data_IF_783965788946
#
_entry.id   IF_783965788946
#
_cell.length_a   1.000
_cell.length_b   1.000
_cell.length_c   1.000
_cell.angle_alpha   90.00
_cell.angle_beta   90.00
_cell.angle_gamma   90.00
#
_symmetry.space_group_name_H-M   'P 1'
#
loop_
_entity.id
_entity.type
_entity.pdbx_description
1 polymer ?
#
# COMPACT_ATOMS: atom_id res chain seq x y z
N UNK A 1 21.60 -19.46 -8.87
CA UNK A 1 21.31 -19.50 -10.71
C UNK A 1 20.74 -18.36 -11.44
N UNK A 2 19.37 -17.86 -10.80
CA UNK A 2 18.87 -16.80 -11.87
C UNK A 2 19.79 -15.78 -11.95
N UNK A 3 19.67 -15.28 -10.57
CA UNK A 3 20.64 -13.71 -11.29
C UNK A 3 22.14 -14.13 -12.24
N UNK A 4 22.89 -15.22 -12.38
CA UNK A 4 23.96 -15.16 -13.15
C UNK A 4 23.38 -15.66 -14.42
N UNK A 5 21.97 -15.76 -14.65
CA UNK A 5 21.52 -15.56 -16.06
C UNK A 5 21.49 -17.40 -16.15
N UNK A 6 21.99 -18.39 -15.57
CA UNK A 6 22.18 -19.70 -15.58
C UNK A 6 20.39 -20.38 -15.25
N UNK A 7 20.10 -20.40 -15.97
CA UNK A 7 18.12 -20.37 -16.29
C UNK A 7 18.35 -22.05 -16.38
N UNK A 8 19.02 -22.62 -17.17
CA UNK A 8 18.97 -24.25 -17.66
C UNK A 8 19.13 -24.92 -16.11
N UNK A 9 20.37 -24.54 -15.65
CA UNK A 9 20.68 -25.25 -14.36
C UNK A 9 19.90 -25.20 -13.23
N UNK A 10 19.01 -24.17 -13.34
CA UNK A 10 17.95 -23.98 -12.40
C UNK A 10 16.46 -24.58 -12.76
N UNK A 11 15.97 -24.64 -13.68
CA UNK A 11 15.03 -25.54 -14.34
C UNK A 11 15.60 -27.30 -13.89
N UNK A 12 16.58 -27.35 -14.64
CA UNK A 12 17.07 -28.94 -14.43
C UNK A 12 17.06 -29.05 -12.72
N UNK A 13 17.55 -28.15 -11.80
CA UNK A 13 17.36 -28.43 -10.65
C UNK A 13 16.16 -28.80 -10.06
N UNK A 14 15.10 -27.59 -10.58
CA UNK A 14 14.00 -27.91 -9.87
C UNK A 14 13.29 -29.20 -10.69
N UNK A 15 13.72 -29.76 -11.73
CA UNK A 15 13.78 -31.42 -12.42
C UNK A 15 14.08 -32.38 -11.58
N UNK A 16 15.09 -31.97 -11.16
CA UNK A 16 15.21 -33.21 -9.56
C UNK A 16 14.95 -33.09 -8.54
N UNK A 17 13.98 -31.74 -8.05
CA UNK A 17 13.63 -31.46 -6.71
C UNK A 17 12.93 -32.41 -7.19
N UNK A 18 11.79 -32.39 -8.27
CA UNK A 18 10.61 -32.70 -8.61
C UNK A 18 10.76 -34.37 -8.75
N UNK A 19 12.34 -34.99 -8.57
CA UNK A 19 12.04 -36.41 -8.90
C UNK A 19 12.24 -36.87 -7.31
N UNK A 20 12.91 -35.33 -6.26
CA UNK A 20 12.87 -36.33 -5.27
C UNK A 20 11.94 -36.36 -4.22
N UNK A 21 11.01 -35.42 -4.46
CA UNK A 21 9.72 -35.16 -3.80
C UNK A 21 8.40 -35.83 -3.99
N UNK A 22 8.58 -36.91 -5.11
CA UNK A 22 7.59 -37.31 -5.13
C UNK A 22 6.64 -38.09 -5.07
N UNK A 23 6.81 -38.41 -3.46
CA UNK A 23 6.03 -38.93 -2.12
C UNK A 23 5.30 -38.03 -2.14
N UNK A 24 5.74 -36.77 -1.54
CA UNK A 24 4.80 -35.42 -1.19
C UNK A 24 4.18 -34.91 -1.86
N UNK A 25 2.70 -35.20 -2.33
CA UNK A 25 1.83 -34.67 -3.28
C UNK A 25 1.82 -33.45 -3.08
N UNK A 26 1.71 -32.87 -2.28
CA UNK A 26 1.72 -31.24 -1.99
C UNK A 26 2.89 -30.46 -2.30
N UNK A 27 3.88 -31.09 -2.06
CA UNK A 27 5.38 -30.34 -2.34
C UNK A 27 5.34 -30.23 -3.81
N UNK A 28 4.97 -31.34 -5.07
CA UNK A 28 4.93 -32.06 -5.78
C UNK A 28 3.93 -31.02 -6.93
N UNK A 29 2.89 -30.69 -6.21
CA UNK A 29 1.86 -30.23 -7.10
C UNK A 29 2.31 -28.17 -6.94
N UNK A 30 2.60 -28.00 -5.78
CA UNK A 30 3.76 -27.00 -5.58
C UNK A 30 4.77 -26.17 -6.46
N UNK A 31 5.89 -27.46 -6.82
CA UNK A 31 6.51 -27.50 -7.78
C UNK A 31 6.66 -27.92 -8.83
N UNK A 32 4.94 -28.61 -9.24
CA UNK A 32 4.68 -28.45 -10.63
C UNK A 32 3.87 -27.30 -11.48
N UNK A 33 3.86 -26.32 -10.11
CA UNK A 33 2.99 -25.10 -10.48
C UNK A 33 4.25 -23.54 -10.67
N UNK A 34 5.47 -24.29 -9.91
CA UNK A 34 6.29 -23.29 -9.74
C UNK A 34 6.98 -23.32 -10.92
N UNK A 35 7.24 -24.39 -11.53
CA UNK A 35 8.16 -25.37 -13.06
C UNK A 35 7.31 -24.65 -14.47
N UNK A 36 5.80 -24.55 -14.17
CA UNK A 36 5.05 -24.16 -15.37
C UNK A 36 4.77 -22.74 -15.54
N UNK A 37 5.00 -22.02 -14.44
CA UNK A 37 5.16 -20.49 -14.25
C UNK A 37 6.61 -20.25 -14.91
N UNK A 38 7.90 -20.90 -14.26
CA UNK A 38 9.16 -20.34 -14.90
C UNK A 38 9.36 -20.33 -16.50
N UNK A 39 8.51 -21.61 -16.97
CA UNK A 39 9.01 -22.13 -18.21
C UNK A 39 7.81 -21.30 -18.91
N UNK A 40 6.87 -21.06 -18.47
CA UNK A 40 5.75 -20.27 -19.56
C UNK A 40 6.22 -18.42 -19.64
N UNK A 41 7.65 -18.25 -18.82
CA UNK A 41 7.76 -16.74 -18.19
C UNK A 41 9.67 -16.88 -18.49
N UNK A 42 10.36 -18.00 -19.31
CA UNK A 42 11.50 -18.41 -19.49
C UNK A 42 12.16 -17.67 -20.33
N UNK A 43 11.88 -16.82 -21.36
CA UNK A 43 12.20 -15.35 -21.53
C UNK A 43 12.90 -14.50 -20.85
N UNK A 44 11.81 -13.94 -19.62
CA UNK A 44 11.57 -13.46 -18.96
C UNK A 44 12.16 -13.46 -17.38
N UNK A 45 13.17 -14.52 -17.55
CA UNK A 45 13.83 -14.97 -15.96
C UNK A 45 15.72 -14.82 -16.25
N UNK A 46 15.65 -14.15 -17.58
CA UNK A 46 17.17 -13.60 -17.56
C UNK A 46 17.15 -12.21 -16.80
N UNK A 47 18.18 -11.65 -16.12
CA UNK A 47 18.43 -10.60 -15.55
C UNK A 47 18.50 -9.94 -17.04
N UNK A 48 18.03 -8.26 -16.99
CA UNK A 48 18.00 -7.39 -17.99
C UNK A 48 19.07 -7.12 -18.28
N UNK A 49 20.27 -6.70 -17.49
CA UNK A 49 21.80 -6.54 -17.87
C UNK A 49 22.53 -7.28 -18.66
N UNK A 50 21.45 -9.03 -18.66
CA UNK A 50 22.59 -9.81 -19.53
C UNK A 50 21.66 -10.18 -20.84
N UNK A 51 20.41 -9.60 -20.53
CA UNK A 51 19.86 -9.34 -22.23
C UNK A 51 20.78 -8.63 -23.28
N UNK A 52 20.55 -8.97 -24.13
CA UNK A 52 21.11 -8.21 -25.22
C UNK A 52 19.84 -7.35 -25.52
N UNK A 53 19.35 -6.07 -24.42
CA UNK A 53 18.26 -4.93 -25.04
C UNK A 53 19.11 -3.58 -24.80
N UNK A 54 19.02 -2.77 -25.70
CA UNK A 54 18.76 -1.09 -25.80
C UNK A 54 18.38 -0.50 -24.83
N UNK A 55 18.73 0.12 -23.91
CA UNK A 55 18.13 1.05 -22.92
C UNK A 55 18.31 2.47 -23.11
N UNK A 56 17.63 3.32 -22.72
CA UNK A 56 17.96 4.58 -23.25
C UNK A 56 18.85 5.37 -21.78
N UNK A 57 19.37 5.99 -22.24
CA UNK A 57 20.71 6.52 -21.36
C UNK A 57 20.36 7.44 -20.13
N UNK A 58 20.48 6.94 -19.11
CA UNK A 58 20.57 7.57 -17.59
C UNK A 58 20.60 8.66 -17.71
N UNK A 59 19.71 9.90 -17.00
CA UNK A 59 20.06 11.13 -16.57
C UNK A 59 21.55 11.25 -15.89
N UNK A 60 22.25 12.23 -16.06
CA UNK A 60 22.90 13.04 -15.26
C UNK A 60 23.19 12.28 -14.02
N UNK A 61 24.46 11.60 -13.52
CA UNK A 61 24.18 11.21 -12.08
C UNK A 61 22.80 10.05 -11.70
N UNK A 62 22.39 9.43 -12.63
CA UNK A 62 21.67 8.50 -12.64
C UNK A 62 22.32 7.32 -13.09
N UNK A 63 22.41 5.67 -12.50
CA UNK A 63 22.71 4.49 -13.30
C UNK A 63 21.40 3.60 -12.78
N UNK A 64 21.57 2.46 -14.01
CA UNK A 64 20.62 1.56 -13.53
C UNK A 64 20.93 0.46 -13.30
N UNK A 65 20.30 0.21 -11.58
CA UNK A 65 20.66 -0.64 -10.49
C UNK A 65 19.77 -1.94 -10.86
N UNK A 66 20.59 -2.80 -10.63
CA UNK A 66 19.42 -4.15 -9.95
C UNK A 66 18.06 -3.64 -9.82
N UNK A 67 17.22 -4.03 -10.29
CA UNK A 67 15.56 -4.25 -9.86
C UNK A 67 15.97 -5.08 -8.33
N UNK A 68 16.51 -4.47 -7.51
CA UNK A 68 16.72 -4.82 -5.77
C UNK A 68 15.32 -4.93 -5.29
N UNK A 69 15.31 -4.86 -3.57
CA UNK A 69 13.97 -4.72 -2.67
C UNK A 69 13.15 -2.97 -3.00
N UNK A 70 13.33 -2.53 -4.22
CA UNK A 70 12.14 -2.06 -4.66
C UNK A 70 10.86 -2.18 -4.96
N UNK A 71 10.59 -3.50 -5.17
CA UNK A 71 9.05 -4.24 -4.93
C UNK A 71 8.85 -4.25 -3.44
N UNK A 72 9.18 -4.18 -2.37
CA UNK A 72 9.09 -4.18 -1.43
C UNK A 72 9.14 -3.15 -0.54
N UNK A 73 10.14 -1.97 -0.54
CA UNK A 73 9.76 -0.59 -0.45
C UNK A 73 9.09 0.11 -1.11
N UNK A 74 8.69 0.38 -2.27
CA UNK A 74 7.80 0.58 -3.03
C UNK A 74 6.27 0.37 -2.41
N UNK A 75 6.01 -0.95 -2.43
CA UNK A 75 4.56 -1.71 -1.62
C UNK A 75 4.37 -1.20 -0.66
N UNK A 76 5.60 -0.82 0.14
CA UNK A 76 5.30 -0.66 1.42
C UNK A 76 4.86 0.99 1.42
N UNK A 77 5.88 1.58 1.09
CA UNK A 77 5.54 3.09 1.07
C UNK A 77 4.24 3.52 0.60
N UNK A 78 3.08 2.59 -0.81
CA UNK A 78 2.58 2.56 -1.15
C UNK A 78 1.00 1.93 -0.15
N UNK A 79 1.32 1.00 1.00
CA UNK A 79 0.54 0.55 1.42
C UNK A 79 1.01 1.29 2.97
N UNK A 80 1.73 2.18 3.40
CA UNK A 80 1.90 3.40 4.49
C UNK A 80 0.92 3.78 4.69
N UNK A 81 0.92 4.75 2.87
CA UNK A 81 -0.20 6.10 2.11
C UNK A 81 -1.18 5.46 2.28
N UNK A 82 -1.75 4.21 1.69
CA UNK A 82 -3.17 3.97 1.36
C UNK A 82 -3.72 3.22 2.57
N UNK A 83 -2.80 1.93 3.46
CA UNK A 83 -3.51 1.65 4.32
C UNK A 83 -3.21 1.62 5.59
N UNK A 84 -3.04 3.22 5.87
CA UNK A 84 -2.70 3.38 7.26
C UNK A 84 -1.93 2.45 8.26
N UNK A 85 -0.86 2.23 8.11
CA UNK A 85 0.29 1.59 9.19
C UNK A 85 -0.16 0.25 8.64
N UNK A 86 0.32 -0.34 7.72
CA UNK A 86 -0.55 -1.80 7.46
C UNK A 86 -1.41 -2.56 7.36
N UNK A 87 -2.53 -2.23 7.50
CA UNK A 87 -4.15 -2.55 7.76
C UNK A 87 -4.85 -3.29 6.89
N UNK A 88 -4.67 -4.65 6.79
CA UNK A 88 -5.33 -5.15 5.51
C UNK A 88 -6.94 -4.71 4.65
N UNK A 89 -7.20 -4.50 3.69
CA UNK A 89 -8.09 -4.54 2.69
C UNK A 89 -8.95 -5.64 2.72
N UNK A 90 -9.77 -5.81 2.02
CA UNK A 90 -10.62 -6.39 1.16
C UNK A 90 -9.78 -6.39 -0.04
N UNK A 91 -10.17 -6.89 -1.42
CA UNK A 91 -9.78 -7.37 -2.82
C UNK A 91 -11.05 -5.93 -2.89
N UNK A 92 -12.22 -6.21 -2.93
CA UNK A 92 -12.51 -5.04 -3.07
C UNK A 92 -12.47 -4.18 -2.86
N UNK A 93 -11.91 -4.06 -1.69
CA UNK A 93 -12.03 -2.52 -0.97
C UNK A 93 -10.88 -1.88 -1.42
N UNK A 94 -9.47 -2.65 -2.09
CA UNK A 94 -8.28 -2.20 -2.61
C UNK A 94 -8.60 -1.29 -4.05
N UNK A 95 -9.62 -2.13 -4.60
CA UNK A 95 -10.09 -2.37 -5.72
C UNK A 95 -10.77 -0.47 -6.01
N UNK A 96 -11.79 -0.27 -5.33
CA UNK A 96 -12.21 0.84 -5.46
C UNK A 96 -11.65 1.94 -5.08
N UNK A 97 -10.74 1.59 -3.69
CA UNK A 97 -9.68 3.32 -3.29
C UNK A 97 -9.02 2.83 -4.68
N UNK A 98 -8.11 2.21 -5.41
CA UNK A 98 -7.35 2.17 -6.25
C UNK A 98 -8.17 3.39 -7.78
N UNK A 99 -9.34 3.11 -8.05
CA UNK A 99 -10.39 3.50 -8.90
C UNK A 99 -10.51 5.41 -8.42
N UNK A 100 -10.74 5.10 -7.66
CA UNK A 100 -10.81 6.55 -6.86
C UNK A 100 -9.80 7.97 -6.69
N UNK A 101 -8.16 6.95 -6.36
CA UNK A 101 -7.02 7.53 -6.67
C UNK A 101 -6.63 7.97 -8.59
N UNK A 102 -7.26 7.03 -8.90
CA UNK A 102 -6.73 7.05 -10.08
C UNK A 102 -7.56 8.36 -10.92
N UNK A 103 -9.12 8.20 -10.88
CA UNK A 103 -9.97 9.38 -10.97
C UNK A 103 -9.11 10.90 -10.28
N UNK A 104 -8.79 11.01 -9.37
CA UNK A 104 -8.14 11.71 -8.42
C UNK A 104 -6.63 12.46 -9.30
N UNK A 105 -6.56 11.31 -9.68
CA UNK A 105 -4.80 11.72 -10.56
C UNK A 105 -5.31 12.46 -11.70
N UNK A 106 -6.05 11.78 -12.67
CA UNK A 106 -6.61 12.31 -13.77
C UNK A 106 -7.84 13.40 -13.80
N UNK A 107 -7.66 14.31 -12.62
CA UNK A 107 -8.50 15.10 -12.62
C UNK A 107 -10.03 14.98 -12.90
N UNK A 108 -10.65 14.07 -13.41
CA UNK A 108 -11.78 13.70 -13.81
C UNK A 108 -12.80 13.06 -12.47
N UNK A 109 -12.43 12.76 -11.24
CA UNK A 109 -13.04 12.57 -10.17
C UNK A 109 -14.18 13.13 -9.76
N UNK A 110 -14.53 14.69 -9.28
CA UNK A 110 -16.09 14.85 -9.29
C UNK A 110 -16.60 15.06 -10.31
N UNK A 111 -16.60 14.95 -11.97
CA UNK A 111 -17.48 14.96 -13.26
C UNK A 111 -17.57 13.23 -12.78
N UNK A 112 -17.02 12.55 -12.45
CA UNK A 112 -17.55 11.23 -12.30
C UNK A 112 -18.48 10.87 -11.26
N UNK A 113 -17.97 11.28 -10.27
CA UNK A 113 -18.93 11.37 -9.04
C UNK A 113 -20.69 11.87 -9.25
N UNK A 114 -20.44 13.33 -9.39
CA UNK A 114 -21.57 13.89 -10.56
C UNK A 114 -22.30 13.61 -11.28
N UNK A 115 -21.69 12.55 -12.12
CA UNK A 115 -22.85 11.39 -13.44
C UNK A 115 -22.68 10.41 -12.50
N UNK A 116 -22.26 9.69 -11.62
CA UNK A 116 -23.08 8.69 -10.65
C UNK A 116 -23.91 9.33 -9.26
N UNK A 117 -24.24 10.33 -8.83
CA UNK A 117 -24.56 10.93 -7.68
C UNK A 117 -26.34 11.81 -8.27
N UNK A 118 -25.90 12.16 -9.46
CA UNK A 118 -27.27 12.48 -10.30
C UNK A 118 -28.27 11.93 -10.97
N UNK A 119 -28.31 11.06 -10.61
CA UNK A 119 -29.58 10.08 -10.95
C UNK A 119 -29.65 9.50 -9.49
N UNK A 120 -30.53 10.03 -8.56
CA UNK A 120 -31.11 9.61 -6.85
C UNK A 120 -29.56 8.95 -6.35
N UNK A 121 -29.20 10.09 -5.25
CA UNK A 121 -29.32 9.76 -4.01
C UNK A 121 -30.49 10.12 -3.35
N UNK A 122 -31.34 8.69 -2.75
CA UNK A 122 -32.06 8.62 -1.92
C UNK A 122 -32.20 9.45 -0.26
N UNK A 123 -32.80 10.18 -0.02
CA UNK A 123 -32.80 11.44 1.18
C UNK A 123 -32.32 10.46 2.89
N UNK A 124 -32.90 9.03 2.31
CA UNK A 124 -32.52 7.75 3.53
C UNK A 124 -30.52 7.84 3.19
N UNK A 125 -30.14 7.88 1.95
CA UNK A 125 -28.70 7.62 1.33
C UNK A 125 -28.15 8.97 2.21
N UNK A 126 -28.43 9.90 1.53
CA UNK A 126 -27.93 11.19 2.28
C UNK A 126 -27.67 11.07 3.61
N UNK A 127 -28.68 10.95 4.28
CA UNK A 127 -28.85 11.14 5.81
C UNK A 127 -27.58 9.90 6.42
N UNK A 128 -27.72 8.75 5.68
CA UNK A 128 -26.60 7.74 6.29
C UNK A 128 -24.89 8.25 6.07
N UNK A 129 -24.83 8.94 5.04
CA UNK A 129 -23.55 9.63 4.39
C UNK A 129 -23.23 10.78 5.51
N UNK A 130 -23.81 11.45 5.43
CA UNK A 130 -24.21 12.88 6.43
C UNK A 130 -23.80 12.60 8.22
N UNK A 131 -24.47 11.05 8.53
CA UNK A 131 -24.09 10.87 9.55
C UNK A 131 -22.47 10.35 10.13
N UNK A 132 -22.25 9.15 8.86
CA UNK A 132 -21.21 8.68 8.80
C UNK A 132 -19.74 10.14 8.60
N UNK A 133 -19.90 11.31 7.61
CA UNK A 133 -19.07 12.16 7.79
C UNK A 133 -19.11 13.03 9.03
N UNK A 134 -20.32 13.38 9.14
CA UNK A 134 -20.19 14.23 10.63
C UNK A 134 -19.67 13.89 11.60
N UNK A 135 -19.77 12.35 12.09
CA UNK A 135 -18.65 11.51 12.91
C UNK A 135 -17.27 11.89 13.31
N UNK A 136 -16.92 12.49 11.73
CA UNK A 136 -15.42 12.97 11.81
C UNK A 136 -15.06 14.05 12.00
N UNK A 137 -16.22 14.83 12.07
CA UNK A 137 -15.76 16.67 12.20
C UNK A 137 -15.21 16.76 13.39
N UNK A 138 -14.35 17.56 13.97
CA UNK A 138 -13.63 17.83 14.94
C UNK A 138 -14.24 18.37 16.21
N UNK A 139 -15.81 19.14 15.96
CA UNK A 139 -16.63 19.02 16.67
C UNK A 139 -17.20 17.89 17.17
N UNK A 140 -17.21 16.74 17.38
CA UNK A 140 -17.60 15.34 18.40
C UNK A 140 -16.49 14.63 18.81
N UNK A 141 -15.56 15.10 18.48
CA UNK A 141 -14.39 14.72 19.49
C UNK A 141 -14.69 14.02 21.19
N UNK A 142 -15.95 14.78 21.73
CA UNK A 142 -15.93 14.35 23.11
C UNK A 142 -17.33 13.74 23.26
N UNK A 143 -17.69 13.07 22.45
CA UNK A 143 -19.39 11.77 21.90
C UNK A 143 -18.53 10.70 22.42
N UNK A 144 -18.95 9.86 23.50
CA UNK A 144 -18.21 8.33 23.43
C UNK A 144 -18.82 7.52 22.41
N UNK A 145 -17.74 7.14 21.86
CA UNK A 145 -18.08 6.34 20.90
C UNK A 145 -18.52 4.78 21.15
N UNK A 146 -19.67 4.45 20.06
CA UNK A 146 -20.08 3.29 19.72
C UNK A 146 -18.92 2.24 20.24
N UNK A 147 -19.01 0.85 21.01
CA UNK A 147 -18.05 0.26 21.39
C UNK A 147 -18.05 -0.59 19.84
N UNK A 148 -17.21 -0.30 19.24
CA UNK A 148 -16.67 -0.56 17.87
C UNK A 148 -15.31 -1.86 18.50
N UNK A 149 -15.24 -2.64 18.14
CA UNK A 149 -13.96 -3.64 18.28
C UNK A 149 -12.56 -3.12 17.87
N UNK A 150 -12.66 -1.85 17.14
CA UNK A 150 -11.50 -1.57 16.80
C UNK A 150 -10.64 -1.11 18.20
N UNK A 151 -9.40 -1.31 18.32
CA UNK A 151 -8.48 -0.77 19.06
C UNK A 151 -8.51 0.82 18.99
N UNK A 152 -8.44 1.57 19.86
CA UNK A 152 -8.82 3.34 19.81
C UNK A 152 -7.24 3.84 20.19
N UNK A 153 -7.00 4.61 18.80
CA UNK A 153 -5.98 5.30 18.42
C UNK A 153 -5.64 5.86 19.70
N UNK A 154 -4.53 5.55 20.37
CA UNK A 154 -3.81 5.84 21.64
C UNK A 154 -3.62 7.36 21.02
N UNK A 155 -4.59 8.35 21.88
CA UNK A 155 -4.04 9.83 21.88
C UNK A 155 -3.43 10.02 22.94
N UNK A 156 -2.11 10.29 22.21
CA UNK A 156 -0.91 10.94 24.14
C UNK A 156 -1.54 12.41 24.33
N UNK A 157 -1.17 12.77 25.80
CA UNK A 157 -1.81 13.56 25.82
C UNK A 157 -0.51 15.30 25.37
N UNK A 158 -0.59 16.66 25.43
CA UNK A 158 0.04 17.33 24.95
C UNK A 158 1.13 16.94 26.26
N UNK A 159 2.61 17.80 25.26
CA UNK A 159 3.80 17.63 26.16
C UNK A 159 3.25 18.75 27.46
N UNK A 160 3.83 18.00 28.71
CA UNK A 160 3.81 19.13 29.87
C UNK A 160 1.96 19.80 30.43
N UNK A 161 1.33 18.67 29.67
CA UNK A 161 -0.45 19.36 30.39
C UNK A 161 -0.45 18.89 31.74
N UNK A 162 -1.09 19.75 32.07
CA UNK A 162 -1.07 19.82 33.67
C UNK A 162 -0.14 20.47 34.61
N UNK A 163 0.95 20.38 33.83
CA UNK A 163 2.24 21.37 34.59
C UNK A 163 2.36 22.57 34.60
N UNK A 164 2.92 23.22 35.36
CA UNK A 164 3.40 24.75 35.56
C UNK A 164 4.76 25.06 34.43
N UNK A 165 4.25 25.79 33.60
CA UNK A 165 4.44 26.38 32.73
C UNK A 165 5.93 27.31 32.64
N UNK A 166 7.01 26.56 32.07
CA UNK A 166 8.08 27.28 32.08
C UNK A 166 8.44 27.87 30.20
N UNK A 167 9.71 28.70 30.33
CA UNK A 167 9.42 29.43 28.74
C UNK A 167 9.78 28.49 28.18
N UNK A 168 10.58 27.38 28.34
CA UNK A 168 11.27 26.09 27.82
C UNK A 168 10.26 24.92 27.43
N UNK A 169 9.00 25.10 28.10
CA UNK A 169 7.94 23.86 28.09
C UNK A 169 7.13 24.33 27.60
N UNK A 170 7.00 25.99 27.49
CA UNK A 170 5.58 26.32 26.57
C UNK A 170 6.41 26.86 25.09
N UNK A 171 8.07 26.65 24.61
CA UNK A 171 8.41 26.38 23.23
C UNK A 171 7.75 25.09 22.72
N UNK A 172 8.25 24.02 23.89
CA UNK A 172 8.46 22.82 23.75
C UNK A 172 6.93 22.54 22.98
N UNK A 173 5.86 22.77 23.70
CA UNK A 173 4.67 23.05 23.52
C UNK A 173 4.39 23.14 22.11
N UNK A 174 4.61 24.60 22.17
CA UNK A 174 4.39 25.55 21.16
C UNK A 174 4.93 24.92 19.57
N UNK A 175 5.83 24.17 19.33
CA UNK A 175 6.54 23.16 18.56
C UNK A 175 6.10 21.58 17.66
N UNK A 176 4.56 21.53 19.10
CA UNK A 176 3.61 20.67 18.91
C UNK A 176 2.31 20.52 18.46
N UNK A 177 1.93 21.98 19.10
CA UNK A 177 0.26 22.77 18.69
C UNK A 177 -0.15 22.71 17.19
N UNK A 178 0.62 22.68 15.94
CA UNK A 178 0.75 22.58 14.80
C UNK A 178 0.21 20.97 14.07
N UNK A 179 0.38 20.32 14.93
CA UNK A 179 0.41 18.70 14.31
C UNK A 179 -0.86 19.04 13.24
N UNK A 180 -1.94 19.47 13.30
CA UNK A 180 -3.14 19.16 12.37
C UNK A 180 -3.09 19.32 10.96
N UNK A 181 -2.13 20.74 11.44
CA UNK A 181 -2.59 21.14 9.69
C UNK A 181 -1.26 20.01 8.88
N UNK A 182 -0.43 19.35 9.23
CA UNK A 182 0.35 18.42 8.69
C UNK A 182 0.03 17.59 7.74
N UNK A 183 -1.15 17.06 7.83
CA UNK A 183 -2.31 16.45 7.90
C UNK A 183 -2.93 16.60 6.37
N UNK A 184 -3.22 18.06 6.43
CA UNK A 184 -3.81 18.72 4.80
C UNK A 184 -3.37 19.21 3.73
N UNK A 185 -1.65 18.93 4.00
CA UNK A 185 -1.24 19.36 2.45
C UNK A 185 -0.95 17.92 1.51
#
# INVERSE_FOLDING_TARGET
MFDKGKIDEAMEYLKELMIEYVEDEKVRERLHKLYNYLANNYNGLIPYRLRNISLPKPPEGVVYRNMGTMESSVCDVIKLRMKGRKMSWTKSGANSLGKLLALRASGNLYETLDSLFDDTITDDKLEEVVEQVVQLSAAEVNKKPKDSGIYPIKKAPMPFEGQPMTFGRKAIRDLTKNRVELILR
#
